data_IF_182512287206
#
_entry.id   IF_182512287206
#
_cell.length_a   1.000
_cell.length_b   1.000
_cell.length_c   1.000
_cell.angle_alpha   90.00
_cell.angle_beta   90.00
_cell.angle_gamma   90.00
#
_symmetry.space_group_name_H-M   'P 1'
#
loop_
_entity.id
_entity.type
_entity.pdbx_description
1 polymer ?
#
# COMPACT_ATOMS: atom_id res chain seq x y z
N UNK A 1 50.64 -34.23 16.63
CA UNK A 1 49.06 -33.85 17.58
C UNK A 1 48.45 -33.44 16.19
N UNK A 2 46.84 -34.07 15.77
CA UNK A 2 46.41 -33.84 14.46
C UNK A 2 45.62 -32.96 14.62
N UNK A 3 45.02 -31.54 14.21
CA UNK A 3 44.71 -30.40 13.95
C UNK A 3 43.28 -31.14 14.11
N UNK A 4 42.44 -30.87 15.20
CA UNK A 4 40.94 -31.28 15.32
C UNK A 4 39.91 -29.98 14.14
N UNK A 5 40.00 -30.40 13.03
CA UNK A 5 39.04 -29.49 11.90
C UNK A 5 37.68 -29.42 12.74
N UNK A 6 37.36 -27.95 13.32
CA UNK A 6 36.05 -27.78 13.85
C UNK A 6 34.96 -28.32 12.63
N UNK A 7 33.45 -28.84 12.84
CA UNK A 7 32.59 -29.55 12.19
C UNK A 7 32.13 -28.44 11.40
N UNK A 8 31.90 -28.13 10.20
CA UNK A 8 30.82 -27.56 9.44
C UNK A 8 29.93 -26.74 10.47
N UNK A 9 29.57 -26.47 10.23
CA UNK A 9 28.07 -25.31 10.82
C UNK A 9 26.83 -26.20 10.23
N UNK A 10 26.34 -26.42 10.85
CA UNK A 10 24.80 -27.30 10.81
C UNK A 10 24.15 -26.60 9.84
N UNK A 11 23.82 -27.12 8.45
CA UNK A 11 22.80 -26.28 8.13
C UNK A 11 21.14 -26.34 8.44
N UNK A 12 20.88 -25.07 8.61
CA UNK A 12 19.79 -25.05 9.43
C UNK A 12 18.72 -26.19 9.05
N UNK A 13 17.98 -26.89 9.40
CA UNK A 13 17.42 -28.05 9.22
C UNK A 13 15.78 -27.13 8.66
N UNK A 14 15.71 -27.15 7.48
CA UNK A 14 14.46 -26.87 6.81
C UNK A 14 13.20 -27.07 7.61
N UNK A 15 12.46 -26.10 7.64
CA UNK A 15 11.06 -26.47 8.50
C UNK A 15 10.16 -27.21 7.87
N UNK A 16 9.54 -27.90 8.41
CA UNK A 16 8.78 -28.69 7.00
C UNK A 16 7.79 -27.62 6.46
N UNK A 17 7.32 -27.72 5.34
CA UNK A 17 6.54 -26.91 4.51
C UNK A 17 4.79 -26.93 5.10
N UNK A 18 4.38 -28.04 5.75
CA UNK A 18 3.21 -28.63 6.39
C UNK A 18 2.77 -27.80 7.28
N UNK A 19 4.03 -27.14 8.26
CA UNK A 19 4.08 -26.53 9.55
C UNK A 19 3.86 -24.65 9.11
N UNK A 20 4.41 -24.46 8.25
CA UNK A 20 4.30 -23.19 7.44
C UNK A 20 3.03 -23.30 7.23
N UNK A 21 2.49 -24.27 6.04
CA UNK A 21 0.99 -24.11 5.53
C UNK A 21 -0.14 -23.76 6.75
N UNK A 22 -0.02 -24.73 7.66
CA UNK A 22 -0.94 -24.55 8.89
C UNK A 22 -0.49 -23.17 9.46
N UNK A 23 0.33 -22.59 9.98
CA UNK A 23 0.52 -21.16 10.31
C UNK A 23 0.36 -20.50 9.45
N UNK A 24 0.45 -20.47 7.55
CA UNK A 24 -0.54 -19.34 7.71
C UNK A 24 -2.22 -19.66 7.15
N UNK A 25 -2.48 -20.53 7.78
CA UNK A 25 -3.85 -21.26 8.12
C UNK A 25 -4.42 -20.59 8.58
N UNK A 26 -4.28 -20.73 9.98
CA UNK A 26 -4.09 -19.99 11.17
C UNK A 26 -4.24 -18.47 11.47
N UNK A 27 -3.26 -17.97 10.51
CA UNK A 27 -3.35 -16.10 10.89
C UNK A 27 -4.64 -15.95 9.45
N UNK A 28 -4.99 -17.04 8.45
CA UNK A 28 -6.22 -16.34 7.80
C UNK A 28 -7.35 -16.54 8.58
N UNK A 29 -7.56 -17.82 9.43
CA UNK A 29 -8.73 -17.85 10.25
C UNK A 29 -8.69 -17.18 11.24
N UNK A 30 -8.09 -16.15 11.50
CA UNK A 30 -8.02 -15.29 12.59
C UNK A 30 -7.99 -13.78 11.75
N UNK A 31 -7.03 -13.66 10.27
CA UNK A 31 -6.94 -12.03 10.11
C UNK A 31 -8.72 -11.83 9.50
N UNK A 32 -9.21 -12.84 8.90
CA UNK A 32 -10.62 -12.71 8.05
C UNK A 32 -11.71 -12.42 9.12
N UNK A 33 -12.08 -12.93 9.96
CA UNK A 33 -12.73 -13.06 10.69
C UNK A 33 -12.50 -11.73 11.51
N UNK A 34 -11.26 -11.46 12.22
CA UNK A 34 -10.88 -9.63 12.69
C UNK A 34 -11.08 -8.74 11.48
N UNK A 35 -11.13 -8.69 10.23
CA UNK A 35 -11.69 -8.08 9.54
C UNK A 35 -13.09 -7.59 8.95
N UNK A 36 -13.41 -8.56 8.88
CA UNK A 36 -15.02 -8.30 8.71
C UNK A 36 -15.96 -8.19 10.02
N UNK A 37 -15.45 -8.25 11.44
CA UNK A 37 -15.94 -7.82 12.53
C UNK A 37 -15.63 -6.65 12.83
N UNK A 38 -14.34 -6.29 12.45
CA UNK A 38 -13.83 -4.71 12.65
C UNK A 38 -14.28 -3.53 11.96
N UNK A 39 -14.42 -4.05 10.55
CA UNK A 39 -14.43 -3.38 9.65
C UNK A 39 -16.47 -3.20 9.54
N UNK A 40 -17.24 -4.58 9.83
CA UNK A 40 -18.62 -4.42 9.92
C UNK A 40 -18.94 -2.98 11.17
N UNK A 41 -18.37 -3.52 12.19
CA UNK A 41 -18.67 -2.34 13.02
C UNK A 41 -18.28 -0.71 12.80
N UNK A 42 -17.04 -0.67 12.76
CA UNK A 42 -16.45 0.68 11.88
C UNK A 42 -17.74 1.49 11.27
N UNK A 43 -18.11 0.66 10.33
CA UNK A 43 -19.10 0.94 9.26
C UNK A 43 -20.95 1.16 10.04
N UNK A 44 -21.04 0.26 10.93
CA UNK A 44 -22.13 0.79 11.86
C UNK A 44 -21.98 1.78 12.88
N UNK A 45 -20.94 2.14 13.33
CA UNK A 45 -20.96 3.18 14.70
C UNK A 45 -20.68 4.68 13.16
N UNK A 46 -19.90 4.79 12.00
CA UNK A 46 -20.19 5.67 11.20
C UNK A 46 -21.54 5.81 11.05
N UNK A 47 -22.57 5.17 10.53
CA UNK A 47 -23.50 5.10 10.35
C UNK A 47 -24.60 5.33 11.57
N UNK A 48 -23.86 5.43 12.56
CA UNK A 48 -24.45 6.59 14.05
C UNK A 48 -24.37 7.99 13.85
N UNK A 49 -23.71 7.82 12.87
CA UNK A 49 -23.09 9.52 13.36
C UNK A 49 -24.25 10.48 12.27
N UNK A 50 -24.18 11.81 12.41
CA UNK A 50 -25.38 12.74 12.43
C UNK A 50 -25.14 13.35 10.60
N UNK A 51 -23.69 13.43 11.02
CA UNK A 51 -22.69 13.81 9.34
C UNK A 51 -21.45 13.00 9.13
N UNK A 52 -21.68 12.85 8.04
CA UNK A 52 -20.34 11.89 7.52
C UNK A 52 -19.88 12.55 6.08
N UNK A 53 -18.52 12.97 6.74
CA UNK A 53 -17.99 14.05 5.40
C UNK A 53 -17.88 13.04 3.87
N UNK A 54 -17.65 13.49 2.94
CA UNK A 54 -16.85 12.70 1.63
C UNK A 54 -15.82 14.08 0.68
N UNK A 55 -14.50 13.32 0.52
CA UNK A 55 -13.44 13.81 -0.29
C UNK A 55 -13.41 13.72 -1.33
N UNK A 56 -14.15 14.26 -2.27
CA UNK A 56 -13.81 14.13 -3.68
C UNK A 56 -13.56 14.85 -4.41
N UNK A 57 -12.62 15.43 -5.29
CA UNK A 57 -12.10 15.95 -6.18
C UNK A 57 -12.87 16.13 -7.84
N UNK A 58 -13.18 17.42 -7.99
CA UNK A 58 -14.13 17.38 -9.20
C UNK A 58 -13.46 16.77 -10.47
N UNK A 59 -12.21 16.26 -10.78
CA UNK A 59 -11.96 15.71 -12.09
C UNK A 59 -11.76 14.24 -11.87
N UNK A 60 -12.41 13.44 -10.53
CA UNK A 60 -12.69 12.49 -10.12
C UNK A 60 -14.05 11.79 -11.43
N UNK A 61 -14.77 13.06 -11.89
CA UNK A 61 -16.34 12.47 -12.15
C UNK A 61 -15.73 12.19 -13.85
N UNK A 62 -14.68 12.41 -14.25
CA UNK A 62 -13.63 12.34 -15.40
C UNK A 62 -13.53 11.21 -15.86
N UNK A 63 -13.37 10.16 -14.85
CA UNK A 63 -13.10 8.69 -14.73
C UNK A 63 -13.76 7.58 -15.07
N UNK A 64 -13.65 7.21 -16.31
CA UNK A 64 -14.90 6.00 -16.64
C UNK A 64 -15.18 5.00 -15.77
N UNK A 65 -16.23 4.83 -15.58
CA UNK A 65 -16.41 2.97 -14.82
C UNK A 65 -15.69 2.31 -16.24
N UNK A 66 -15.27 1.13 -15.57
CA UNK A 66 -15.10 -0.06 -16.29
C UNK A 66 -14.94 -0.82 -15.53
N UNK A 67 -16.48 -1.78 -15.96
CA UNK A 67 -16.66 -2.96 -15.25
C UNK A 67 -16.05 -4.25 -15.06
N UNK A 68 -15.17 -4.65 -16.06
CA UNK A 68 -14.39 -5.43 -16.19
C UNK A 68 -13.07 -5.26 -15.54
N UNK A 69 -12.90 -4.56 -14.68
CA UNK A 69 -11.72 -4.02 -14.13
C UNK A 69 -11.67 -4.20 -12.56
N UNK A 70 -13.23 -4.61 -12.09
CA UNK A 70 -13.03 -5.66 -10.77
C UNK A 70 -12.46 -6.98 -10.90
N UNK A 71 -12.21 -7.47 -12.02
CA UNK A 71 -11.44 -8.68 -11.96
C UNK A 71 -9.94 -8.50 -11.54
N UNK A 72 -9.02 -7.38 -12.05
CA UNK A 72 -7.83 -7.34 -11.13
C UNK A 72 -7.86 -6.64 -9.78
N UNK A 73 -9.02 -5.76 -9.19
CA UNK A 73 -9.74 -5.66 -8.07
C UNK A 73 -9.40 -6.72 -7.21
N UNK A 74 -10.00 -7.48 -7.59
CA UNK A 74 -10.58 -9.04 -6.69
C UNK A 74 -9.21 -9.60 -6.57
N UNK A 75 -8.04 -10.02 -7.71
CA UNK A 75 -7.15 -10.50 -7.68
C UNK A 75 -6.39 -10.04 -5.96
N UNK A 76 -6.08 -8.96 -5.48
CA UNK A 76 -5.82 -8.83 -4.28
C UNK A 76 -5.84 -9.67 -3.10
N UNK A 77 -7.32 -10.20 -3.32
CA UNK A 77 -7.94 -11.11 -2.22
C UNK A 77 -6.75 -12.66 -2.37
N UNK A 78 -6.83 -13.04 -4.17
CA UNK A 78 -6.25 -13.97 -4.19
C UNK A 78 -4.53 -14.39 -3.88
N UNK A 79 -4.13 -12.98 -4.59
CA UNK A 79 -2.65 -12.78 -3.70
C UNK A 79 -2.17 -12.37 -2.28
N UNK A 80 -3.68 -11.79 -1.34
CA UNK A 80 -3.73 -11.62 -0.20
C UNK A 80 -3.02 -13.44 1.10
N UNK A 81 -4.37 -14.36 -0.12
CA UNK A 81 -3.81 -15.69 0.70
C UNK A 81 -2.61 -16.14 0.02
N UNK A 82 -2.24 -16.49 -1.04
CA UNK A 82 -1.34 -16.82 -1.71
C UNK A 82 -0.03 -16.16 -1.04
N UNK A 83 0.38 -15.44 -0.54
CA UNK A 83 1.86 -14.10 -0.54
C UNK A 83 1.96 -15.10 1.05
N UNK A 84 0.73 -15.43 1.82
CA UNK A 84 0.95 -16.00 3.00
C UNK A 84 1.96 -17.33 2.85
N UNK A 85 1.46 -18.20 2.07
CA UNK A 85 1.82 -19.45 1.76
C UNK A 85 3.02 -19.46 1.17
N UNK A 86 3.45 -18.72 -0.07
CA UNK A 86 4.80 -18.39 -0.95
C UNK A 86 5.66 -17.84 0.63
N UNK A 87 5.74 -17.73 1.51
CA UNK A 87 6.86 -18.21 2.61
C UNK A 87 7.50 -19.38 2.73
N UNK A 88 8.89 -19.06 2.93
CA UNK A 88 9.87 -20.60 3.55
C UNK A 88 9.63 -20.99 4.83
N UNK A 89 9.34 -20.26 5.83
CA UNK A 89 9.23 -20.26 7.35
C UNK A 89 8.12 -19.32 7.85
N UNK A 90 7.28 -20.20 8.91
CA UNK A 90 7.10 -19.80 9.99
C UNK A 90 7.12 -18.25 10.61
N UNK A 91 7.93 -17.47 10.81
CA UNK A 91 8.63 -16.34 11.21
C UNK A 91 8.39 -15.43 9.66
N UNK A 92 8.25 -15.76 8.27
CA UNK A 92 7.84 -15.03 7.22
C UNK A 92 6.41 -14.79 7.19
N UNK A 93 5.71 -15.69 7.55
CA UNK A 93 4.29 -15.62 7.54
C UNK A 93 3.78 -14.68 8.72
N UNK A 94 4.80 -14.89 9.83
CA UNK A 94 3.99 -14.01 11.19
C UNK A 94 4.65 -12.51 10.86
N UNK A 95 5.67 -12.17 9.72
CA UNK A 95 6.03 -11.20 9.73
C UNK A 95 5.08 -10.49 8.58
N UNK A 96 4.64 -11.22 7.63
CA UNK A 96 3.64 -10.64 6.78
C UNK A 96 1.97 -10.21 6.86
N UNK A 97 1.60 -11.50 7.86
CA UNK A 97 0.42 -11.37 8.62
C UNK A 97 0.36 -10.17 9.68
N UNK A 98 1.44 -9.75 10.54
CA UNK A 98 1.81 -8.95 11.05
C UNK A 98 1.36 -7.31 10.81
N UNK A 99 2.15 -7.55 9.33
CA UNK A 99 2.38 -6.01 8.54
C UNK A 99 0.70 -5.83 7.75
N UNK A 100 0.09 -6.82 7.58
CA UNK A 100 -1.74 -6.67 7.38
C UNK A 100 -1.85 -6.61 8.29
N UNK A 101 -1.98 -7.33 9.45
CA UNK A 101 -2.85 -6.66 10.89
C UNK A 101 -2.82 -5.38 11.66
N UNK A 102 -1.26 -4.77 11.36
CA UNK A 102 -0.95 -3.18 11.67
C UNK A 102 -1.99 -2.51 10.50
N UNK A 103 -1.51 -2.57 9.09
CA UNK A 103 -2.41 -1.61 8.33
C UNK A 103 -3.70 -2.06 8.48
N UNK A 104 -4.23 -2.85 8.77
CA UNK A 104 -5.78 -3.65 9.34
C UNK A 104 -6.30 -2.35 10.35
N UNK A 105 -5.37 -2.44 11.29
CA UNK A 105 -5.82 -1.38 13.04
C UNK A 105 -5.39 -0.31 12.59
N UNK A 106 -4.43 0.28 11.81
CA UNK A 106 -4.50 1.72 11.53
C UNK A 106 -5.51 2.04 10.55
N UNK A 107 -5.95 1.46 9.77
CA UNK A 107 -6.80 2.00 9.03
C UNK A 107 -8.11 2.06 9.29
N UNK A 108 -9.04 0.76 10.27
CA UNK A 108 -10.06 0.68 11.31
C UNK A 108 -9.82 2.00 12.03
N UNK A 109 -8.32 2.32 12.57
CA UNK A 109 -8.78 3.60 14.22
C UNK A 109 -9.33 4.75 12.65
N UNK A 110 -8.78 4.92 11.75
CA UNK A 110 -8.55 6.27 10.88
C UNK A 110 -10.06 6.31 10.99
N UNK A 111 -10.39 5.01 9.97
CA UNK A 111 -11.97 4.82 9.69
C UNK A 111 -12.84 5.41 10.70
N UNK A 112 -12.77 4.72 12.07
CA UNK A 112 -13.37 4.86 13.41
C UNK A 112 -13.44 6.84 13.55
N UNK A 113 -11.97 7.20 13.88
CA UNK A 113 -11.93 8.87 13.86
C UNK A 113 -12.68 9.53 12.89
N UNK A 114 -12.59 9.28 11.51
CA UNK A 114 -12.51 10.09 10.51
C UNK A 114 -13.42 9.16 9.51
N UNK A 115 -14.76 8.95 9.98
CA UNK A 115 -15.56 8.19 8.19
C UNK A 115 -15.66 8.58 7.08
N UNK A 116 -15.88 8.49 6.41
CA UNK A 116 -15.83 9.37 5.00
C UNK A 116 -16.88 8.45 4.05
N UNK A 117 -17.72 8.86 3.67
CA UNK A 117 -18.81 8.39 2.35
C UNK A 117 -18.78 8.04 0.73
N UNK A 118 -18.67 7.08 0.51
CA UNK A 118 -18.72 7.01 -0.84
C UNK A 118 -19.83 7.84 -1.38
N UNK A 119 -19.83 8.55 -2.81
CA UNK A 119 -20.32 9.35 -3.50
C UNK A 119 -21.15 8.57 -4.76
N UNK A 120 -19.95 7.95 -5.29
CA UNK A 120 -20.29 7.50 -6.56
C UNK A 120 -21.31 6.08 -6.43
N UNK A 121 -22.42 5.94 -6.93
CA UNK A 121 -23.38 5.36 -7.39
C UNK A 121 -23.18 4.40 -8.73
N UNK A 122 -22.42 3.26 -7.98
CA UNK A 122 -22.34 2.35 -9.49
C UNK A 122 -23.73 2.08 -10.16
N UNK A 123 -23.24 1.69 -11.48
CA UNK A 123 -24.09 1.32 -12.70
C UNK A 123 -24.05 -0.12 -12.54
N UNK A 124 -25.42 -0.66 -12.82
CA UNK A 124 -25.46 -1.77 -13.13
C UNK A 124 -24.69 -2.47 -14.06
N UNK A 125 -24.49 -3.37 -13.71
CA UNK A 125 -23.26 -4.77 -14.39
C UNK A 125 -23.98 -5.92 -15.09
N UNK A 126 -23.83 -6.59 -15.79
CA UNK A 126 -23.88 -7.52 -15.95
C UNK A 126 -22.66 -8.77 -16.40
N UNK A 127 -23.02 -10.37 -16.38
CA UNK A 127 -21.88 -11.14 -16.75
C UNK A 127 -21.24 -11.47 -15.04
N UNK A 128 -20.07 -12.11 -15.69
CA UNK A 128 -18.57 -11.75 -14.40
C UNK A 128 -18.52 -10.83 -13.82
N UNK A 129 -18.44 -9.43 -14.31
CA UNK A 129 -18.33 -8.37 -13.21
C UNK A 129 -19.52 -7.81 -12.80
N UNK A 130 -20.62 -8.44 -12.98
CA UNK A 130 -21.80 -7.83 -12.49
C UNK A 130 -21.67 -8.83 -11.16
N UNK A 131 -21.60 -10.65 -11.39
CA UNK A 131 -21.60 -11.07 -10.41
C UNK A 131 -20.42 -10.74 -8.89
N UNK A 132 -19.40 -10.53 -9.77
CA UNK A 132 -18.27 -10.24 -9.00
C UNK A 132 -18.63 -8.68 -7.76
N UNK A 133 -19.33 -7.83 -8.24
CA UNK A 133 -20.00 -6.70 -7.46
C UNK A 133 -21.13 -6.98 -6.72
N UNK A 134 -21.96 -7.81 -6.97
CA UNK A 134 -22.92 -7.87 -6.49
C UNK A 134 -22.49 -9.11 -5.16
N UNK A 135 -20.99 -9.72 -5.08
CA UNK A 135 -20.58 -10.55 -4.32
C UNK A 135 -20.07 -9.42 -3.11
N UNK A 136 -19.25 -8.27 -3.82
CA UNK A 136 -18.56 -7.00 -3.09
C UNK A 136 -19.66 -6.50 -2.66
N UNK A 137 -21.00 -6.20 -3.20
CA UNK A 137 -21.80 -5.56 -2.58
C UNK A 137 -22.20 -6.11 -1.13
N UNK A 138 -22.30 -7.46 -1.38
CA UNK A 138 -22.76 -7.99 -0.32
C UNK A 138 -22.09 -7.91 1.23
N UNK A 139 -20.69 -7.28 1.42
CA UNK A 139 -20.12 -6.85 2.59
C UNK A 139 -19.79 -5.58 2.35
N UNK A 140 -19.30 -4.69 1.59
CA UNK A 140 -18.91 -3.47 0.83
C UNK A 140 -19.97 -2.55 1.50
N UNK A 141 -19.81 -1.58 2.27
CA UNK A 141 -20.95 -0.73 3.17
C UNK A 141 -20.48 0.79 2.65
N UNK A 142 -21.25 1.86 3.10
CA UNK A 142 -21.28 3.07 2.32
C UNK A 142 -20.06 3.89 2.96
N UNK A 143 -19.31 3.24 4.03
CA UNK A 143 -18.36 4.11 4.78
C UNK A 143 -16.79 4.20 4.60
N UNK A 144 -16.63 3.21 3.48
CA UNK A 144 -15.26 2.31 3.68
C UNK A 144 -14.36 3.97 2.96
N UNK A 145 -13.75 4.70 3.66
CA UNK A 145 -12.80 5.72 2.58
C UNK A 145 -11.91 6.28 3.75
N UNK A 146 -10.62 6.02 3.03
CA UNK A 146 -9.36 6.74 3.96
C UNK A 146 -9.28 6.13 4.90
N UNK A 147 -7.59 5.05 5.44
CA UNK A 147 -6.74 4.95 4.02
C UNK A 147 -7.00 4.01 4.03
N UNK A 148 -6.94 3.78 2.27
CA UNK A 148 -7.44 2.07 1.70
C UNK A 148 -6.65 1.04 2.06
N UNK A 149 -7.12 0.17 2.56
CA UNK A 149 -7.05 -1.15 3.09
C UNK A 149 -6.50 -1.51 2.30
N UNK A 150 -7.52 -1.63 0.76
CA UNK A 150 -6.77 -2.16 -0.24
C UNK A 150 -5.77 -2.14 -0.85
N UNK A 151 -5.51 -0.96 -1.20
CA UNK A 151 -4.04 0.09 -1.50
C UNK A 151 -2.77 -0.44 -0.52
N UNK A 152 -2.89 -0.69 0.86
CA UNK A 152 -1.80 -0.84 1.59
C UNK A 152 -2.19 -2.38 1.65
N UNK A 153 -2.43 -3.08 1.35
CA UNK A 153 -2.30 -4.45 1.16
C UNK A 153 -1.68 -4.89 -0.34
N UNK A 154 -2.17 -3.82 -1.36
CA UNK A 154 -1.67 -4.05 -2.81
C UNK A 154 0.05 -3.70 -2.61
N UNK A 155 0.20 -2.59 -1.99
CA UNK A 155 1.58 -2.38 -1.88
C UNK A 155 2.64 -3.20 -0.35
N UNK A 156 2.22 -3.87 0.62
CA UNK A 156 2.38 -4.49 1.06
C UNK A 156 2.88 -5.94 0.29
N UNK A 157 2.12 -6.84 -0.42
CA UNK A 157 1.90 -7.89 -1.26
C UNK A 157 3.12 -7.31 -2.65
N UNK A 158 2.57 -6.07 -3.19
CA UNK A 158 3.84 -5.88 -4.29
C UNK A 158 5.31 -6.02 -4.01
N UNK A 159 6.22 -5.65 -2.67
CA UNK A 159 6.81 -5.50 -2.14
C UNK A 159 7.44 -7.12 -1.74
N UNK A 160 6.18 -7.64 -1.80
CA UNK A 160 6.55 -9.19 -1.04
C UNK A 160 6.61 -10.48 -2.40
N UNK A 161 5.99 -9.99 -3.17
CA UNK A 161 6.30 -10.53 -4.56
C UNK A 161 7.46 -9.82 -5.18
N UNK A 162 7.79 -9.03 -5.65
CA UNK A 162 8.85 -8.08 -6.14
C UNK A 162 10.54 -9.12 -6.13
N UNK A 163 10.31 -9.02 -4.71
CA UNK A 163 11.78 -9.88 -4.30
C UNK A 163 12.10 -11.19 -4.70
N UNK A 164 11.11 -12.05 -5.51
CA UNK A 164 11.21 -13.26 -5.61
C UNK A 164 10.82 -13.57 -6.87
N UNK A 165 10.44 -12.12 -7.68
CA UNK A 165 10.58 -12.66 -9.23
C UNK A 165 11.54 -11.91 -10.06
N UNK A 166 12.01 -12.45 -11.33
CA UNK A 166 12.97 -11.81 -12.07
C UNK A 166 12.40 -11.99 -13.26
N UNK A 167 13.65 -10.85 -14.24
CA UNK A 167 13.13 -10.68 -15.75
C UNK A 167 11.66 -10.30 -16.17
N UNK A 168 11.64 -10.83 -17.04
CA UNK A 168 9.76 -10.28 -17.47
C UNK A 168 8.90 -10.72 -16.81
N UNK A 169 8.77 -11.85 -15.73
CA UNK A 169 7.48 -12.06 -14.97
C UNK A 169 7.52 -10.66 -13.67
N UNK A 170 8.90 -10.67 -13.47
CA UNK A 170 8.77 -8.97 -12.70
C UNK A 170 8.26 -8.03 -13.23
N UNK A 171 8.10 -7.49 -14.11
CA UNK A 171 7.47 -6.12 -14.99
C UNK A 171 6.75 -6.90 -15.54
N UNK A 172 5.76 -8.17 -15.92
CA UNK A 172 4.44 -8.49 -15.86
C UNK A 172 3.88 -8.26 -14.33
N UNK A 173 4.45 -8.05 -13.18
CA UNK A 173 3.65 -8.29 -11.81
C UNK A 173 3.60 -7.05 -11.63
N UNK A 174 4.90 -6.07 -12.20
CA UNK A 174 4.11 -4.36 -12.00
C UNK A 174 3.07 -3.70 -12.81
N UNK A 175 3.22 -4.35 -14.11
CA UNK A 175 1.81 -3.65 -14.88
C UNK A 175 0.62 -4.39 -13.91
N UNK A 176 0.40 -5.48 -13.54
CA UNK A 176 -0.63 -6.28 -12.04
C UNK A 176 -0.53 -5.19 -11.72
N UNK A 177 0.26 -4.75 -10.22
CA UNK A 177 -0.02 -3.89 -9.74
C UNK A 177 -0.42 -2.68 -10.15
N UNK A 178 -0.23 -2.16 -11.20
CA UNK A 178 -0.55 -0.79 -11.51
C UNK A 178 -2.02 -1.10 -11.92
N UNK A 179 -2.62 -2.33 -12.35
CA UNK A 179 -3.93 -2.23 -13.05
C UNK A 179 -4.61 -2.80 -11.49
N UNK A 180 -4.05 -2.89 -10.59
CA UNK A 180 -5.46 -3.14 -9.18
C UNK A 180 -5.11 -1.89 -8.72
N UNK A 181 -4.01 -1.23 -8.55
CA UNK A 181 -3.76 0.21 -8.07
C UNK A 181 -4.96 1.14 -8.92
N UNK A 182 -5.03 1.11 -10.50
CA UNK A 182 -5.69 1.82 -11.44
C UNK A 182 -7.30 1.19 -11.12
N UNK A 183 -7.54 -0.17 -10.70
CA UNK A 183 -8.89 -0.73 -10.68
C UNK A 183 -9.84 0.06 -9.52
N UNK A 184 -8.98 0.47 -8.37
CA UNK A 184 -9.83 1.33 -7.42
C UNK A 184 -10.70 2.39 -8.08
N UNK A 185 -10.41 3.04 -9.15
CA UNK A 185 -10.66 4.43 -9.38
C UNK A 185 -12.04 3.92 -10.33
N UNK A 186 -11.43 2.79 -11.08
CA UNK A 186 -12.45 2.49 -11.94
C UNK A 186 -13.33 2.10 -12.31
N UNK A 187 -13.45 1.13 -10.71
CA UNK A 187 -14.66 0.61 -10.12
C UNK A 187 -15.63 1.48 -8.87
N UNK A 188 -14.68 2.80 -9.36
CA UNK A 188 -15.51 3.71 -7.97
C UNK A 188 -15.38 2.94 -6.70
N UNK A 189 -14.55 2.62 -6.41
CA UNK A 189 -14.46 1.77 -5.18
C UNK A 189 -13.96 3.13 -3.99
N UNK A 190 -12.92 3.49 -4.72
CA UNK A 190 -12.26 4.87 -3.86
C UNK A 190 -11.97 5.71 -4.27
N UNK A 191 -11.98 6.81 -3.77
CA UNK A 191 -10.73 8.28 -4.03
C UNK A 191 -9.87 8.25 -4.47
N UNK A 192 -9.53 9.51 -5.09
CA UNK A 192 -8.15 9.48 -5.41
C UNK A 192 -7.18 9.83 -4.33
N UNK A 193 -7.97 10.11 -2.87
CA UNK A 193 -7.06 10.14 -1.87
C UNK A 193 -6.90 9.19 -0.99
N UNK A 194 -7.31 8.04 -1.55
CA UNK A 194 -7.68 7.28 -0.57
C UNK A 194 -6.03 5.99 -1.33
N UNK A 195 -5.52 6.07 -2.25
CA UNK A 195 -4.41 5.95 -2.62
C UNK A 195 -3.48 6.59 -2.24
N UNK A 196 -2.81 7.58 -2.31
CA UNK A 196 -1.72 7.60 -1.19
C UNK A 196 -1.67 7.59 0.07
N UNK A 197 -2.98 7.54 0.59
CA UNK A 197 -3.25 7.23 2.01
C UNK A 197 -3.21 6.22 2.10
N UNK A 198 -3.55 4.80 1.11
CA UNK A 198 -3.60 3.71 1.68
C UNK A 198 -1.99 3.10 1.55
N UNK A 199 -1.43 3.72 0.62
CA UNK A 199 0.29 3.30 0.02
C UNK A 199 1.23 3.86 1.28
N UNK A 200 0.80 4.85 1.29
CA UNK A 200 1.58 5.36 2.86
C UNK A 200 1.59 4.28 3.90
N UNK A 201 0.39 3.84 4.39
CA UNK A 201 -0.03 3.16 5.16
C UNK A 201 1.02 1.31 4.88
N UNK A 202 0.88 0.86 3.38
CA UNK A 202 1.41 -0.17 3.15
C UNK A 202 2.90 -0.16 3.22
N UNK A 203 3.71 0.88 3.08
CA UNK A 203 4.62 1.40 2.56
C UNK A 203 5.57 0.80 4.36
N UNK A 204 6.88 0.31 4.05
CA UNK A 204 7.51 -0.49 5.19
C UNK A 204 8.69 0.96 5.29
N UNK A 205 8.42 1.42 6.59
CA UNK A 205 9.24 2.06 7.00
C UNK A 205 10.68 1.38 7.87
N UNK A 206 11.42 2.18 7.63
CA UNK A 206 13.15 1.74 8.46
C UNK A 206 12.87 1.71 9.56
N UNK A 207 13.50 0.73 10.31
CA UNK A 207 14.00 0.70 11.49
C UNK A 207 15.14 1.69 11.97
N UNK A 208 16.19 2.27 11.11
CA UNK A 208 17.22 2.95 11.73
C UNK A 208 16.60 4.13 12.00
N UNK A 209 16.37 4.53 13.91
CA UNK A 209 16.50 6.14 13.82
C UNK A 209 16.93 7.14 13.33
N UNK A 210 17.97 7.24 13.04
CA UNK A 210 18.51 8.19 12.45
C UNK A 210 18.22 8.27 10.76
N UNK A 211 17.99 7.57 10.18
CA UNK A 211 17.23 7.43 8.87
C UNK A 211 15.78 7.67 8.94
N UNK A 212 15.37 7.38 10.04
CA UNK A 212 14.09 8.35 9.89
C UNK A 212 14.00 9.41 10.29
N UNK A 213 14.91 9.71 11.37
CA UNK A 213 15.24 11.52 11.74
C UNK A 213 15.28 12.35 10.35
N UNK A 214 16.34 11.39 9.32
CA UNK A 214 16.65 12.28 8.26
C UNK A 214 15.30 12.30 7.41
N UNK A 215 14.48 11.36 7.55
CA UNK A 215 13.14 11.70 6.54
C UNK A 215 12.17 12.34 7.04
N UNK A 216 12.18 12.60 8.63
CA UNK A 216 11.03 13.15 8.89
C UNK A 216 11.77 15.35 8.74
N UNK A 217 12.96 14.86 9.05
CA UNK A 217 13.58 16.64 8.50
C UNK A 217 13.65 16.85 6.85
N UNK A 218 13.23 16.12 6.12
CA UNK A 218 13.14 16.03 4.63
C UNK A 218 11.63 16.66 4.49
N UNK A 219 11.32 15.54 5.15
CA UNK A 219 9.47 15.48 4.80
C UNK A 219 9.32 17.12 5.69
N UNK A 220 9.38 17.80 6.41
CA UNK A 220 9.32 18.94 7.15
C UNK A 220 9.85 20.09 6.75
N UNK A 221 10.92 19.58 5.37
CA UNK A 221 11.42 20.60 4.39
C UNK A 221 10.69 20.91 3.11
N UNK A 222 9.99 19.65 2.97
CA UNK A 222 8.82 19.57 1.93
C UNK A 222 7.50 20.30 2.21
N UNK A 223 7.32 19.96 3.19
CA UNK A 223 5.83 20.51 3.97
C UNK A 223 6.23 22.16 4.21
N UNK A 224 7.25 22.39 4.33
CA UNK A 224 7.47 24.05 4.40
C UNK A 224 7.77 24.66 3.19
N UNK A 225 7.74 23.89 1.81
CA UNK A 225 8.20 24.62 0.65
C UNK A 225 6.92 24.60 0.17
N UNK A 226 6.18 23.40 0.34
CA UNK A 226 4.72 23.53 0.03
C UNK A 226 4.03 24.46 0.80
N UNK A 227 3.95 24.38 2.08
CA UNK A 227 3.94 25.94 2.44
C UNK A 227 3.36 26.83 1.99
N UNK A 228 4.42 27.17 1.83
CA UNK A 228 5.16 28.60 1.25
C UNK A 228 4.76 28.72 -0.21
N UNK A 229 4.36 27.88 -0.77
CA UNK A 229 3.78 27.31 -2.51
C UNK A 229 2.50 27.80 -1.81
N UNK A 230 1.35 27.51 -1.30
CA UNK A 230 0.03 27.75 -0.85
C UNK A 230 0.23 29.53 -0.40
N UNK A 231 1.33 30.04 0.64
CA UNK A 231 1.10 30.87 0.75
C UNK A 231 1.28 32.04 -0.28
N UNK A 232 0.42 32.17 -0.61
CA UNK A 232 0.44 33.62 -1.96
C UNK A 232 -1.20 32.73 -3.24
N UNK A 233 -2.01 34.00 -3.04
CA UNK A 233 -3.04 33.98 -4.19
C UNK A 233 -2.30 34.13 -5.65
N UNK A 234 -1.10 33.77 -5.70
CA UNK A 234 -0.57 34.12 -6.76
C UNK A 234 -0.25 32.09 -7.81
N UNK A 235 -1.01 31.76 -8.74
CA UNK A 235 -0.71 31.25 -9.68
C UNK A 235 0.55 31.71 -10.70
N UNK A 236 1.59 31.81 -10.25
CA UNK A 236 2.46 32.41 -10.60
C UNK A 236 3.73 31.27 -10.92
N UNK A 237 4.34 31.63 -11.73
CA UNK A 237 5.69 30.96 -12.40
C UNK A 237 6.67 30.42 -11.00
N UNK A 238 6.49 31.24 -9.60
CA UNK A 238 7.13 31.09 -8.38
C UNK A 238 6.61 29.63 -7.98
N UNK A 239 5.24 29.31 -8.08
CA UNK A 239 4.46 28.11 -7.27
C UNK A 239 5.10 26.75 -8.21
N UNK A 240 5.77 26.94 -9.64
CA UNK A 240 6.05 25.79 -10.25
C UNK A 240 7.85 25.54 -9.68
N UNK A 241 7.95 26.65 -9.83
CA UNK A 241 9.51 26.82 -9.08
C UNK A 241 9.83 26.24 -7.25
N UNK A 242 8.43 26.33 -7.06
CA UNK A 242 9.04 26.20 -5.80
C UNK A 242 8.17 24.46 -5.28
N UNK A 243 7.83 24.12 -6.00
CA UNK A 243 7.07 22.85 -6.05
C UNK A 243 8.01 21.80 -6.49
N UNK A 244 9.09 21.84 -7.10
CA UNK A 244 10.46 21.62 -7.43
C UNK A 244 11.30 20.87 -6.26
N UNK A 245 11.31 21.80 -5.35
CA UNK A 245 11.89 21.58 -4.50
C UNK A 245 11.29 21.30 -3.37
N UNK A 246 10.34 21.23 -3.19
CA UNK A 246 9.22 20.29 -2.49
C UNK A 246 9.44 18.84 -2.76
N UNK A 247 8.68 18.83 -4.40
CA UNK A 247 9.26 17.58 -4.63
C UNK A 247 10.34 16.72 -4.09
N UNK A 248 11.46 17.46 -4.07
CA UNK A 248 12.88 16.55 -4.30
C UNK A 248 13.53 16.43 -3.09
N UNK A 249 12.73 17.32 -1.86
CA UNK A 249 12.78 16.86 -0.63
C UNK A 249 12.05 15.87 -0.15
N UNK A 250 10.58 15.66 -1.14
CA UNK A 250 9.70 14.43 -0.69
C UNK A 250 10.27 13.43 -1.25
N UNK A 251 10.81 13.27 -2.14
CA UNK A 251 11.25 12.31 -2.63
C UNK A 251 13.13 11.39 -1.72
N UNK A 252 13.70 12.82 -1.39
CA UNK A 252 14.47 12.52 -0.45
C UNK A 252 14.12 11.91 0.97
N UNK A 253 13.64 12.98 1.42
CA UNK A 253 12.83 11.83 2.20
C UNK A 253 11.96 10.77 2.57
N UNK A 254 11.95 10.43 1.26
CA UNK A 254 11.12 9.10 1.00
C UNK A 254 11.96 7.38 1.14
N UNK A 255 13.04 8.13 0.35
CA UNK A 255 14.49 7.37 0.31
C UNK A 255 15.04 6.87 1.87
N UNK A 256 15.42 7.83 2.61
CA UNK A 256 15.71 7.74 3.87
C UNK A 256 14.90 6.99 4.73
N UNK A 257 12.63 6.92 4.28
CA UNK A 257 11.84 6.50 5.28
C UNK A 257 12.21 5.00 4.83
N UNK A 258 12.57 4.34 3.74
CA UNK A 258 12.45 2.77 3.72
C UNK A 258 12.79 2.69 2.52
N UNK A 259 12.40 3.16 1.39
CA UNK A 259 12.79 3.23 -0.20
C UNK A 259 14.14 2.65 -0.37
N UNK A 260 15.50 3.15 0.85
CA UNK A 260 16.52 2.81 0.50
C UNK A 260 17.44 3.55 -0.34
N UNK A 261 18.64 3.45 -0.27
CA UNK A 261 19.74 4.15 -1.71
C UNK A 261 19.33 3.94 -3.14
N UNK A 262 18.68 2.98 -3.44
CA UNK A 262 18.85 2.71 -4.91
C UNK A 262 17.50 3.69 -5.93
N UNK A 263 17.01 4.61 -4.43
CA UNK A 263 16.05 5.86 -5.41
C UNK A 263 17.09 6.98 -5.40
N UNK A 264 18.25 7.08 -5.28
CA UNK A 264 19.23 7.87 -5.75
C UNK A 264 20.04 7.37 -7.31
N UNK A 265 19.75 6.50 -7.87
CA UNK A 265 20.21 5.81 -8.70
C UNK A 265 21.69 5.53 -8.74
N UNK A 266 22.13 5.45 -7.45
CA UNK A 266 24.10 5.65 -7.07
C UNK A 266 24.54 4.13 -7.65
N UNK A 267 25.09 4.22 -8.74
CA UNK A 267 26.48 3.06 -9.00
C UNK A 267 27.24 2.64 -8.06
N UNK A 268 27.62 1.47 -8.29
CA UNK A 268 28.81 1.09 -7.33
C UNK A 268 29.82 2.18 -7.14
N UNK A 269 30.58 2.98 -8.02
CA UNK A 269 31.36 3.85 -8.62
C UNK A 269 30.60 5.20 -8.13
N UNK A 270 29.76 5.23 -7.21
CA UNK A 270 29.54 6.47 -6.71
C UNK A 270 28.88 6.88 -7.37
N UNK A 271 28.74 7.11 -8.77
CA UNK A 271 27.95 8.21 -9.74
C UNK A 271 26.60 8.19 -9.56
N UNK A 272 25.73 8.98 -9.75
CA UNK A 272 24.55 9.63 -9.88
C UNK A 272 24.19 9.85 -11.07
N UNK A 273 22.44 8.93 -11.36
CA UNK A 273 21.92 9.45 -12.92
C UNK A 273 21.73 10.77 -13.17
N UNK A 274 21.65 11.28 -14.18
CA UNK A 274 21.48 12.42 -14.95
C UNK A 274 20.02 12.49 -14.32
N UNK A 275 18.85 11.28 -14.57
CA UNK A 275 17.86 12.05 -14.43
C UNK A 275 17.79 12.07 -12.49
N UNK A 276 18.58 11.68 -11.71
CA UNK A 276 18.46 12.23 -10.39
C UNK A 276 19.25 13.07 -9.80
N UNK A 277 20.25 13.69 -10.48
CA UNK A 277 20.80 14.88 -10.56
C UNK A 277 20.45 15.95 -10.89
N UNK A 278 19.33 15.95 -12.02
CA UNK A 278 18.16 16.90 -12.57
C UNK A 278 16.89 17.25 -11.39
N UNK A 279 16.60 15.69 -11.12
CA UNK A 279 15.42 15.69 -10.20
C UNK A 279 15.77 16.17 -8.82
N UNK A 280 16.72 15.65 -8.04
CA UNK A 280 17.54 16.08 -6.64
C UNK A 280 18.54 17.08 -6.45
#
# INVERSE_FOLDING_TARGET
MPSSAEPPPLSPIAEPYGRVVLRAALWLALLAPFFYSTYGFANWLASTRSHVGSIVFSWEHAIPFLAWTIVPYWSINLFYGLSLLLNDSRRGVDRLAGRYLTAQVVAVTCFILFPLTATFVRPATSGLPGFLFAVLGGFDKPFNQAPSLHIALLVIIWDHWRQRLSGPLRLLWHSWCFLIGASVLTTWQHHFIDIPTGALLGFRLTADAKAQRLALCYALGAALALAGATFGKLFSAIVLVLLWPALALAVVAFAYAGAGAKVFQKTPDGHVSLASRILL
#
